data_IF_026901064297
#
_entry.id   IF_026901064297
#
_cell.length_a   1.000
_cell.length_b   1.000
_cell.length_c   1.000
_cell.angle_alpha   90.00
_cell.angle_beta   90.00
_cell.angle_gamma   90.00
#
_symmetry.space_group_name_H-M   'P 1'
#
loop_
_entity.id
_entity.type
_entity.pdbx_description
1 polymer ?
#
# COMPACT_ATOMS: atom_id res chain seq x y z
N UNK A 1 12.31 -15.85 -10.67
CA UNK A 1 11.07 -15.85 -11.55
C UNK A 1 11.01 -13.89 -11.72
N UNK A 2 11.10 -13.94 -13.15
CA UNK A 2 11.34 -12.63 -13.70
C UNK A 2 9.71 -12.34 -14.51
N UNK A 3 9.75 -10.90 -14.12
CA UNK A 3 8.12 -10.49 -14.47
C UNK A 3 9.03 -9.56 -15.31
N UNK A 4 8.26 -9.29 -16.45
CA UNK A 4 8.66 -8.68 -17.75
C UNK A 4 8.05 -7.02 -17.59
N UNK A 5 6.72 -6.99 -17.16
CA UNK A 5 6.14 -5.53 -17.14
C UNK A 5 5.66 -5.03 -15.81
N UNK A 6 6.36 -6.16 -14.45
CA UNK A 6 5.97 -5.52 -13.47
C UNK A 6 8.05 -6.02 -12.77
N UNK A 7 8.36 -4.82 -12.49
CA UNK A 7 9.62 -4.76 -11.95
C UNK A 7 9.36 -4.39 -10.54
N UNK A 8 8.94 -5.41 -9.83
CA UNK A 8 9.27 -5.33 -8.29
C UNK A 8 10.00 -5.01 -7.18
N UNK A 9 11.21 -4.84 -8.09
CA UNK A 9 12.39 -3.96 -7.28
C UNK A 9 12.27 -2.93 -6.99
N UNK A 10 12.18 -2.41 -8.49
CA UNK A 10 11.92 -1.29 -8.83
C UNK A 10 10.71 -0.69 -7.39
N UNK A 11 9.78 -1.44 -7.81
CA UNK A 11 8.60 -0.89 -6.93
C UNK A 11 8.46 -0.99 -5.44
N UNK A 12 9.32 -2.02 -4.69
CA UNK A 12 9.65 -1.65 -3.41
C UNK A 12 10.43 -0.88 -2.86
N UNK A 13 11.64 -0.05 -4.04
CA UNK A 13 12.36 0.66 -3.30
C UNK A 13 11.43 2.11 -3.34
N UNK A 14 10.48 2.67 -4.33
CA UNK A 14 9.64 3.56 -3.79
C UNK A 14 8.74 3.27 -2.58
N UNK A 15 8.49 2.42 -1.71
CA UNK A 15 7.97 2.25 -0.63
C UNK A 15 8.61 1.33 0.27
N UNK A 16 9.62 2.25 0.73
CA UNK A 16 10.88 1.65 1.46
C UNK A 16 10.89 -0.06 1.98
N UNK A 17 10.75 -0.68 0.63
CA UNK A 17 10.98 -2.22 0.70
C UNK A 17 8.86 -3.11 1.56
N UNK A 18 7.91 -1.96 1.99
CA UNK A 18 7.02 -2.43 2.20
C UNK A 18 6.07 -3.57 1.28
N UNK A 19 6.20 -4.71 1.34
CA UNK A 19 5.94 -5.51 0.41
C UNK A 19 4.33 -5.48 0.73
N UNK A 20 3.62 -5.25 2.08
CA UNK A 20 2.67 -5.55 2.30
C UNK A 20 1.93 -4.50 1.87
N UNK A 21 2.19 -3.28 1.18
CA UNK A 21 1.95 -1.96 0.72
C UNK A 21 2.12 -1.97 -0.89
N UNK A 22 2.91 -2.74 -0.67
CA UNK A 22 2.66 -3.27 -2.88
C UNK A 22 1.54 -3.99 -2.97
N UNK A 23 1.42 -4.85 -2.48
CA UNK A 23 0.66 -6.28 -2.17
C UNK A 23 -0.72 -5.01 -2.38
N UNK A 24 -1.57 -4.54 -1.57
CA UNK A 24 -2.28 -4.20 -1.60
C UNK A 24 -2.32 -2.86 -2.69
N UNK A 25 -2.00 -2.17 -3.49
CA UNK A 25 -1.73 -1.25 -4.33
C UNK A 25 -1.96 -2.05 -5.98
N UNK A 26 -1.14 -3.10 -5.53
CA UNK A 26 -1.51 -4.14 -7.20
C UNK A 26 -2.85 -4.72 -6.80
N UNK A 27 -3.21 -5.01 -5.62
CA UNK A 27 -5.12 -5.64 -5.39
C UNK A 27 -5.54 -4.73 -6.34
N UNK A 28 -5.53 -2.95 -5.91
CA UNK A 28 -6.83 -2.35 -5.63
C UNK A 28 -6.67 -1.72 -7.36
N UNK A 29 -5.18 -1.63 -7.90
CA UNK A 29 -4.95 -1.61 -9.68
C UNK A 29 -5.70 -2.95 -10.12
N UNK A 30 -5.57 -4.28 -9.66
CA UNK A 30 -6.08 -5.42 -10.17
C UNK A 30 -7.70 -5.30 -10.60
N UNK A 31 -8.38 -4.78 -9.25
CA UNK A 31 -9.81 -4.30 -9.43
C UNK A 31 -10.36 -3.22 -10.18
N UNK A 32 -9.45 -2.08 -10.37
CA UNK A 32 -9.70 -1.14 -10.93
C UNK A 32 -9.64 -1.47 -12.27
N UNK A 33 -8.87 -2.35 -13.08
CA UNK A 33 -8.30 -2.44 -14.81
C UNK A 33 -8.68 -4.11 -14.78
N UNK A 34 -9.15 -4.93 -13.86
CA UNK A 34 -8.98 -6.00 -14.76
C UNK A 34 -10.57 -6.16 -15.72
N UNK A 35 -11.50 -5.62 -15.44
CA UNK A 35 -12.47 -5.81 -17.18
C UNK A 35 -13.00 -4.88 -17.21
N UNK A 36 -11.79 -3.56 -17.41
CA UNK A 36 -11.53 -2.14 -18.37
C UNK A 36 -11.15 -2.69 -19.92
N UNK A 37 -11.83 -2.41 -21.05
CA UNK A 37 -11.49 -2.19 -22.74
C UNK A 37 -11.27 -0.76 -22.56
N UNK A 38 -10.16 -0.34 -22.36
CA UNK A 38 -9.32 1.07 -23.23
C UNK A 38 -10.34 1.40 -24.27
N UNK A 39 -10.29 0.50 -25.58
CA UNK A 39 -10.18 0.95 -26.95
C UNK A 39 -11.62 1.27 -27.16
N UNK A 40 -12.84 1.01 -25.69
CA UNK A 40 -14.36 1.05 -26.24
C UNK A 40 -14.77 2.19 -25.35
N UNK A 41 -14.01 2.97 -24.78
CA UNK A 41 -13.76 4.24 -23.78
C UNK A 41 -13.64 5.48 -25.03
N UNK A 42 -14.57 6.55 -24.74
CA UNK A 42 -14.76 7.95 -25.44
C UNK A 42 -13.72 8.80 -25.16
N UNK A 43 -13.53 9.65 -25.88
CA UNK A 43 -12.57 9.78 -26.13
C UNK A 43 -11.75 10.63 -24.21
N UNK A 44 -12.31 11.48 -23.70
CA UNK A 44 -12.57 12.20 -22.51
C UNK A 44 -12.64 11.17 -21.56
N UNK A 45 -12.78 10.18 -21.24
CA UNK A 45 -12.70 8.97 -20.55
C UNK A 45 -11.89 8.29 -20.78
N UNK A 46 -11.10 7.73 -21.94
CA UNK A 46 -10.19 7.55 -22.21
C UNK A 46 -9.17 8.16 -21.98
N UNK A 47 -8.80 9.61 -22.14
CA UNK A 47 -7.38 10.58 -21.92
C UNK A 47 -7.68 10.81 -20.37
N UNK A 48 -8.46 10.50 -19.63
CA UNK A 48 -8.51 10.42 -18.32
C UNK A 48 -7.80 9.25 -17.11
N UNK A 49 -8.34 8.02 -17.90
CA UNK A 49 -7.75 6.86 -17.59
C UNK A 49 -6.32 6.52 -18.05
N UNK A 50 -5.48 6.86 -18.83
CA UNK A 50 -4.57 7.40 -19.73
C UNK A 50 -3.49 7.68 -18.28
N UNK A 51 -4.43 8.83 -18.02
CA UNK A 51 -3.45 10.05 -17.05
C UNK A 51 -3.39 9.22 -15.94
N UNK A 52 -4.23 8.66 -15.22
CA UNK A 52 -4.20 7.79 -14.08
C UNK A 52 -3.25 6.79 -14.28
N UNK A 53 -3.67 5.72 -15.19
CA UNK A 53 -2.57 4.54 -15.66
C UNK A 53 -1.13 5.15 -15.44
N UNK A 54 -0.34 6.46 -16.61
CA UNK A 54 0.65 6.98 -15.68
C UNK A 54 1.38 6.98 -14.39
N UNK A 55 0.51 7.75 -14.01
CA UNK A 55 0.64 7.74 -12.47
C UNK A 55 1.05 6.05 -11.65
N UNK A 56 -0.11 5.41 -11.95
CA UNK A 56 -0.07 4.16 -11.24
C UNK A 56 1.19 3.47 -11.94
N UNK A 57 1.38 3.22 -13.24
CA UNK A 57 2.70 2.60 -13.44
C UNK A 57 3.98 3.24 -13.01
N UNK A 58 3.73 3.90 -12.67
CA UNK A 58 5.55 5.03 -12.33
C UNK A 58 5.50 3.69 -10.73
N UNK A 59 4.59 3.92 -9.66
CA UNK A 59 4.62 3.79 -8.46
C UNK A 59 4.32 1.63 -8.51
N UNK A 60 4.29 0.97 -9.15
CA UNK A 60 4.14 -0.41 -9.49
C UNK A 60 5.42 -0.71 -10.34
N UNK A 61 6.56 -0.05 -10.44
CA UNK A 61 7.21 -0.61 -11.25
C UNK A 61 6.83 -0.87 -12.50
N UNK A 62 5.65 -0.50 -13.74
CA UNK A 62 5.56 -1.03 -14.74
C UNK A 62 5.80 0.11 -16.10
N UNK A 63 7.51 -0.12 -16.22
CA UNK A 63 8.19 1.18 -17.04
C UNK A 63 7.36 1.16 -18.81
N UNK A 64 7.18 -0.06 -19.06
CA UNK A 64 6.44 0.15 -20.58
C UNK A 64 5.07 0.73 -20.78
N UNK A 65 4.28 0.55 -19.70
CA UNK A 65 3.60 1.22 -19.41
C UNK A 65 3.17 2.33 -18.87
N UNK A 66 4.11 3.06 -18.03
CA UNK A 66 4.52 4.48 -17.87
C UNK A 66 4.90 5.51 -19.16
N UNK A 67 5.20 4.46 -20.04
CA UNK A 67 6.07 5.45 -21.02
C UNK A 67 4.88 5.79 -21.95
N UNK A 68 4.34 4.21 -22.80
CA UNK A 68 3.20 4.70 -23.84
C UNK A 68 1.70 5.48 -22.82
N UNK A 69 1.01 5.13 -21.44
CA UNK A 69 0.59 6.15 -20.74
C UNK A 69 1.24 8.09 -20.90
N UNK A 70 2.58 8.14 -20.78
CA UNK A 70 3.18 9.24 -20.81
C UNK A 70 3.05 9.53 -22.34
N UNK A 71 3.20 8.98 -23.40
CA UNK A 71 3.24 9.44 -25.14
C UNK A 71 1.78 9.99 -25.08
N UNK A 72 0.75 8.64 -25.13
CA UNK A 72 -0.50 9.22 -25.14
C UNK A 72 -0.98 10.72 -24.53
N UNK A 73 -0.19 10.62 -23.41
CA UNK A 73 -1.09 11.84 -22.96
C UNK A 73 -0.20 12.95 -23.31
N UNK A 74 0.99 13.24 -24.11
CA UNK A 74 1.79 14.03 -24.64
C UNK A 74 1.39 14.72 -25.86
N UNK A 75 0.81 13.71 -26.54
CA UNK A 75 0.39 13.82 -28.15
C UNK A 75 -0.81 13.66 -27.98
N UNK A 76 -1.68 13.50 -26.90
CA UNK A 76 -3.22 13.79 -26.74
C UNK A 76 -3.77 12.36 -28.52
N UNK A 77 -3.25 11.47 -28.56
CA UNK A 77 -4.04 10.76 -30.40
C UNK A 77 -3.56 9.13 -29.67
N UNK A 78 -4.80 8.91 -29.97
CA UNK A 78 -5.08 7.36 -29.77
C UNK A 78 -4.62 6.05 -30.77
N UNK A 79 -3.79 6.34 -31.15
CA UNK A 79 -2.80 5.54 -32.22
C UNK A 79 -1.90 4.52 -31.59
N UNK A 80 -1.32 4.81 -30.05
CA UNK A 80 -1.68 3.69 -29.46
C UNK A 80 -2.19 2.74 -28.34
N UNK A 81 -3.57 3.10 -28.20
CA UNK A 81 -4.67 2.64 -27.43
C UNK A 81 -4.37 0.84 -27.47
N UNK A 82 -4.41 0.18 -28.71
CA UNK A 82 -4.64 -0.97 -28.70
C UNK A 82 -3.41 -1.77 -28.11
N UNK A 83 -2.57 -1.28 -27.85
CA UNK A 83 -1.19 -1.61 -27.49
C UNK A 83 -0.23 -1.28 -26.28
N UNK A 84 -1.81 0.59 -25.65
CA UNK A 84 -1.56 0.25 -24.47
C UNK A 84 -2.83 -0.70 -23.27
N UNK A 85 -3.55 -1.38 -24.38
CA UNK A 85 -4.78 -2.28 -23.69
C UNK A 85 -3.68 -3.39 -23.57
N UNK A 86 -2.94 -3.79 -24.58
CA UNK A 86 -2.17 -4.97 -24.67
C UNK A 86 -1.12 -5.04 -23.69
N UNK A 87 -0.57 -4.42 -23.35
CA UNK A 87 0.29 -3.66 -21.86
C UNK A 87 -0.33 -4.00 -20.83
N UNK A 88 -1.03 -3.35 -20.70
CA UNK A 88 -2.07 -3.52 -19.31
C UNK A 88 -2.61 -4.77 -19.09
N UNK A 89 -3.30 -5.84 -19.59
CA UNK A 89 -3.52 -7.27 -19.77
C UNK A 89 -2.39 -8.07 -19.33
N UNK A 90 -1.12 -7.71 -20.00
CA UNK A 90 -0.04 -8.61 -19.86
C UNK A 90 0.25 -7.84 -17.92
N UNK A 91 0.39 -6.84 -17.91
CA UNK A 91 0.78 -6.76 -16.94
C UNK A 91 0.00 -7.42 -15.10
N UNK A 92 -1.75 -6.83 -16.10
CA UNK A 92 -3.01 -7.29 -15.29
C UNK A 92 -2.52 -9.02 -14.70
N UNK A 93 -2.22 -9.63 -16.24
CA UNK A 93 -1.72 -11.22 -15.91
C UNK A 93 -0.48 -11.49 -14.93
N UNK A 94 0.57 -10.57 -15.25
CA UNK A 94 1.97 -10.81 -13.94
C UNK A 94 1.43 -10.35 -13.05
N UNK A 95 0.64 -9.48 -12.54
CA UNK A 95 0.17 -9.13 -10.83
C UNK A 95 -0.83 -10.02 -10.55
N UNK A 96 -1.51 -10.76 -11.30
CA UNK A 96 -2.14 -12.25 -10.49
C UNK A 96 -1.27 -13.21 -10.44
N UNK A 97 -0.31 -13.53 -11.31
CA UNK A 97 0.49 -14.76 -10.80
C UNK A 97 1.46 -13.85 -9.53
N UNK A 98 2.13 -13.06 -9.92
CA UNK A 98 2.45 -12.24 -8.08
C UNK A 98 1.87 -12.17 -6.80
N UNK A 99 0.91 -12.02 -7.07
CA UNK A 99 0.17 -12.50 -5.69
C UNK A 99 -0.83 -13.51 -5.45
N UNK A 100 -0.63 -14.58 -6.54
CA UNK A 100 -1.24 -16.13 -6.37
C UNK A 100 0.59 -16.54 -5.31
N UNK A 101 1.50 -16.32 -6.24
CA UNK A 101 3.03 -16.38 -5.63
C UNK A 101 3.11 -16.36 -3.99
N UNK A 102 2.81 -14.62 -3.89
CA UNK A 102 2.83 -14.31 -2.36
C UNK A 102 1.94 -15.29 -1.44
N UNK A 103 0.95 -15.91 -2.09
CA UNK A 103 -0.04 -16.29 -1.06
C UNK A 103 0.43 -17.94 -1.25
N UNK A 104 0.93 -18.24 -2.08
CA UNK A 104 1.41 -19.53 -2.33
C UNK A 104 2.79 -19.99 -1.53
N UNK A 105 3.70 -19.03 -1.35
CA UNK A 105 5.01 -19.10 -0.85
C UNK A 105 4.39 -19.63 0.71
N UNK A 106 5.14 -20.66 1.20
CA UNK A 106 5.66 -20.93 2.55
C UNK A 106 6.22 -19.66 3.14
N UNK A 107 5.20 -19.01 3.67
CA UNK A 107 5.81 -17.83 4.18
C UNK A 107 6.77 -18.12 4.69
N UNK A 108 7.93 -17.14 3.90
CA UNK A 108 9.60 -17.04 4.73
C UNK A 108 9.13 -16.22 5.87
N UNK A 109 9.01 -16.97 7.04
CA UNK A 109 8.70 -16.81 8.45
C UNK A 109 9.97 -15.76 8.98
N UNK A 110 10.49 -14.50 8.36
CA UNK A 110 11.29 -13.79 9.47
C UNK A 110 9.71 -12.76 9.55
N UNK A 111 8.70 -12.64 9.59
CA UNK A 111 7.15 -12.24 10.31
C UNK A 111 6.80 -13.80 11.35
N UNK A 112 7.28 -12.93 12.62
CA UNK A 112 6.10 -13.88 13.79
C UNK A 112 5.02 -13.85 12.81
N UNK A 113 4.54 -15.30 13.10
CA UNK A 113 2.77 -15.09 13.39
C UNK A 113 2.37 -14.28 14.53
N UNK A 114 1.91 -13.06 14.04
CA UNK A 114 1.52 -12.07 14.84
C UNK A 114 0.26 -12.30 15.65
N UNK A 115 0.08 -13.02 16.57
CA UNK A 115 -0.89 -12.83 17.37
C UNK A 115 -1.25 -11.82 17.34
N UNK A 116 -3.00 -11.66 17.78
CA UNK A 116 -3.63 -10.04 18.38
C UNK A 116 -2.91 -10.05 19.82
N UNK A 117 -2.08 -10.58 20.39
CA UNK A 117 -1.10 -10.57 21.24
C UNK A 117 -0.16 -9.78 21.29
N UNK A 118 0.69 -10.16 20.30
CA UNK A 118 1.47 -9.20 19.67
C UNK A 118 1.26 -7.73 19.30
N UNK A 119 0.07 -7.16 19.01
CA UNK A 119 -0.01 -5.69 18.20
C UNK A 119 -0.43 -5.47 19.80
N UNK A 120 -1.38 -6.06 20.88
CA UNK A 120 -1.88 -5.48 21.98
C UNK A 120 -0.29 -5.33 22.85
N UNK A 121 0.26 -5.68 22.71
CA UNK A 121 2.16 -6.17 23.48
C UNK A 121 2.62 -4.53 23.07
N UNK A 122 2.26 -3.75 21.71
CA UNK A 122 3.06 -2.95 21.32
C UNK A 122 2.36 -1.49 21.81
N UNK A 123 0.48 -1.81 22.07
CA UNK A 123 -0.24 -0.53 22.17
C UNK A 123 0.24 -1.06 23.89
N UNK A 124 0.64 -1.79 24.81
CA UNK A 124 0.96 -1.90 26.42
C UNK A 124 2.57 -0.93 26.07
N UNK A 125 3.20 -1.26 25.27
CA UNK A 125 4.36 -0.55 25.20
C UNK A 125 4.51 0.84 24.83
N UNK A 126 3.53 1.28 24.11
CA UNK A 126 2.97 2.76 23.77
C UNK A 126 2.88 3.80 25.12
N UNK A 127 1.52 2.66 25.52
CA UNK A 127 1.41 3.24 27.00
C UNK A 127 2.41 3.40 27.83
N UNK A 128 3.62 2.31 28.36
CA UNK A 128 4.25 2.53 29.22
C UNK A 128 5.04 3.58 28.81
N UNK A 129 5.82 3.63 27.32
CA UNK A 129 6.53 4.92 26.90
C UNK A 129 5.70 6.44 27.13
N UNK A 130 4.61 6.43 27.11
CA UNK A 130 4.03 7.55 27.28
C UNK A 130 3.61 8.02 28.67
N UNK A 131 3.69 6.86 29.63
CA UNK A 131 3.27 7.00 31.38
C UNK A 131 5.25 7.66 31.95
N UNK A 132 6.08 7.44 30.70
CA UNK A 132 7.52 7.27 31.04
C UNK A 132 7.98 8.57 30.34
N UNK A 133 6.91 9.50 29.29
CA UNK A 133 7.20 10.89 28.70
C UNK A 133 8.27 10.33 27.65
N UNK A 134 8.95 8.90 27.32
CA UNK A 134 9.41 8.71 26.06
C UNK A 134 9.50 9.20 24.71
N UNK A 135 9.35 10.53 24.18
CA UNK A 135 8.73 10.69 22.92
C UNK A 135 9.19 9.62 21.95
N UNK A 136 10.56 9.72 21.55
CA UNK A 136 11.30 8.75 20.71
C UNK A 136 11.22 7.62 20.99
N UNK A 137 10.84 6.99 21.94
CA UNK A 137 10.47 5.27 22.30
C UNK A 137 8.73 5.06 21.23
N UNK A 138 7.95 6.02 21.85
CA UNK A 138 6.79 6.34 21.68
C UNK A 138 6.58 5.98 20.01
N UNK A 139 7.32 7.05 18.86
CA UNK A 139 7.03 7.35 17.64
C UNK A 139 7.80 5.72 17.46
N UNK A 140 8.82 5.09 17.75
CA UNK A 140 9.51 4.47 17.08
C UNK A 140 8.61 2.76 17.19
N UNK A 141 7.88 2.75 18.48
CA UNK A 141 6.22 1.57 18.93
C UNK A 141 5.74 2.04 18.05
N UNK A 142 5.21 3.05 17.91
CA UNK A 142 3.99 3.56 16.38
C UNK A 142 4.14 3.28 15.11
N UNK A 143 5.55 3.48 14.56
CA UNK A 143 6.54 3.50 13.29
C UNK A 143 6.75 1.54 13.48
N UNK A 144 6.97 0.91 14.41
CA UNK A 144 6.97 -0.84 13.89
C UNK A 144 5.12 -1.21 13.80
N UNK A 145 3.98 -0.39 14.81
CA UNK A 145 2.76 -0.96 14.10
C UNK A 145 2.79 -0.60 13.07
N UNK A 146 2.93 0.54 12.50
CA UNK A 146 2.49 0.46 11.41
C UNK A 146 2.81 -0.36 9.79
N UNK A 147 3.97 -1.51 10.37
CA UNK A 147 4.14 -2.63 9.45
C UNK A 147 3.11 -4.37 9.75
N UNK A 148 2.45 -3.64 10.61
CA UNK A 148 1.31 -4.86 10.90
C UNK A 148 0.21 -4.58 10.27
N UNK A 149 -0.94 -5.41 9.83
CA UNK A 149 -2.14 -5.12 9.55
C UNK A 149 -3.16 -5.21 11.08
N UNK A 150 -3.23 -4.35 10.61
CA UNK A 150 -4.33 -3.58 12.09
C UNK A 150 -5.85 -4.01 11.80
N UNK A 151 -6.70 -4.39 12.59
CA UNK A 151 -8.28 -3.95 12.65
C UNK A 151 -8.94 -2.57 12.42
N UNK A 152 -9.77 -2.34 12.19
CA UNK A 152 -10.53 -1.03 11.78
C UNK A 152 -10.42 -0.09 12.79
N UNK A 153 -10.48 -0.67 13.77
CA UNK A 153 -10.45 0.09 15.63
C UNK A 153 -8.88 0.12 15.65
N UNK A 154 -8.12 -0.78 15.44
CA UNK A 154 -6.85 -0.42 15.95
C UNK A 154 -5.75 0.41 15.03
N UNK A 155 -6.38 0.94 13.81
CA UNK A 155 -6.03 1.74 13.10
C UNK A 155 -6.55 3.48 13.22
N UNK A 156 -8.06 3.45 13.91
CA UNK A 156 -8.50 4.80 14.27
C UNK A 156 -7.79 4.79 15.49
N UNK A 157 -7.46 4.36 16.33
CA UNK A 157 -6.52 4.25 17.97
C UNK A 157 -5.23 4.84 17.08
N UNK A 158 -4.44 3.91 16.31
CA UNK A 158 -2.85 4.77 16.03
C UNK A 158 -3.26 5.79 15.07
N UNK A 159 -3.73 5.95 14.48
CA UNK A 159 -4.39 7.55 13.96
C UNK A 159 -3.96 8.36 15.04
N UNK A 160 -4.85 8.34 15.83
CA UNK A 160 -5.52 9.25 16.70
C UNK A 160 -4.33 9.69 18.26
N UNK A 161 -3.27 8.45 18.17
CA UNK A 161 -2.03 8.24 18.67
C UNK A 161 -1.02 9.14 18.30
N UNK A 162 -1.27 9.00 16.63
CA UNK A 162 -0.18 9.21 15.96
C UNK A 162 -0.68 11.22 16.08
N UNK A 163 -1.88 11.86 16.05
CA UNK A 163 -2.12 13.23 16.71
C UNK A 163 -1.46 13.70 17.62
N UNK A 164 -1.70 13.41 18.71
CA UNK A 164 -1.32 13.37 20.19
C UNK A 164 -0.06 13.46 20.17
N UNK A 165 0.98 12.29 19.37
CA UNK A 165 2.66 12.42 19.55
C UNK A 165 2.81 14.01 18.75
N UNK A 166 2.38 14.51 17.80
CA UNK A 166 2.66 15.96 17.37
C UNK A 166 2.28 17.43 18.11
N UNK A 167 1.56 16.76 18.78
CA UNK A 167 1.37 17.60 19.82
C UNK A 167 2.02 17.41 21.59
N UNK A 168 3.05 16.47 21.20
CA UNK A 168 4.01 16.10 22.57
C UNK A 168 2.58 16.09 24.00
N UNK A 169 1.76 15.05 23.48
CA UNK A 169 0.38 15.61 24.30
C UNK A 169 0.32 13.89 25.26
N UNK A 170 1.24 13.55 25.45
CA UNK A 170 1.13 11.99 26.51
C UNK A 170 0.50 11.63 26.98
N UNK A 171 -0.04 12.65 28.15
CA UNK A 171 -1.43 12.36 28.66
C UNK A 171 -2.79 11.55 27.85
N UNK A 172 -2.89 12.48 26.93
CA UNK A 172 -4.05 11.82 25.81
C UNK A 172 -3.53 10.46 25.13
N UNK A 173 -2.35 10.54 25.03
CA UNK A 173 -2.28 9.02 24.39
C UNK A 173 -2.17 7.74 25.82
N UNK A 174 -2.23 7.78 27.10
CA UNK A 174 -2.75 6.92 27.89
C UNK A 174 -3.65 7.05 28.34
N UNK A 175 -4.43 8.18 28.00
CA UNK A 175 -5.85 8.03 27.98
C UNK A 175 -6.44 7.58 26.88
N UNK A 176 -6.48 7.71 25.92
CA UNK A 176 -6.87 6.79 24.39
C UNK A 176 -6.67 5.16 24.93
N UNK A 177 -5.25 4.84 25.01
CA UNK A 177 -4.87 3.38 25.09
C UNK A 177 -5.85 2.83 26.23
N UNK A 178 -5.89 3.46 27.33
CA UNK A 178 -6.72 3.07 28.55
C UNK A 178 -8.37 2.68 28.36
N UNK A 179 -8.64 3.61 27.61
CA UNK A 179 -10.19 3.93 27.01
C UNK A 179 -10.68 2.44 26.14
N UNK A 180 -9.13 2.54 24.73
CA UNK A 180 -9.45 0.90 24.27
C UNK A 180 -9.67 -0.07 24.52
N UNK A 181 -8.65 -0.34 26.02
CA UNK A 181 -8.72 -1.50 26.54
C UNK A 181 -9.77 -1.73 27.42
N UNK A 182 -10.44 -0.73 28.28
CA UNK A 182 -11.85 -1.29 28.64
C UNK A 182 -13.02 -1.23 27.89
N UNK A 183 -12.93 -1.11 26.49
CA UNK A 183 -14.19 -0.82 25.35
C UNK A 183 -13.63 -2.86 24.31
N UNK A 184 -12.16 -3.48 24.46
CA UNK A 184 -11.73 -4.34 23.70
C UNK A 184 -12.26 -6.07 24.42
#
# INVERSE_FOLDING_TARGET
>A
MYYKYLDKNYALKYLDNDLNLLSNILVNFLKQYKNVNLCTLQNDFFFKEVHQLKSFSKNIGSKELFLISEEINRTQNRIYEEKLQKLLSKLLEEIELFLKEESNMPIKNNQKKVSDEDIKSLFDDILLYAKKNRPKKVEDTVDKLKNFTLKEKEHILLAKISEEIKMYSFKNIVSLIERWKDNA
#
